data_IF_013512715824
#
_entry.id   IF_013512715824
#
_cell.length_a   1.000
_cell.length_b   1.000
_cell.length_c   1.000
_cell.angle_alpha   90.00
_cell.angle_beta   90.00
_cell.angle_gamma   90.00
#
_symmetry.space_group_name_H-M   'P 1'
#
loop_
_entity.id
_entity.type
_entity.pdbx_description
1 polymer ?
#
# COMPACT_ATOMS: atom_id res chain seq x y z
N UNK A 1 -21.23 5.73 -0.75
CA UNK A 1 -20.41 6.22 -1.73
C UNK A 1 -20.15 5.17 -2.82
N UNK A 2 -19.91 5.38 -4.22
CA UNK A 2 -19.11 4.50 -4.95
C UNK A 2 -17.63 4.35 -5.33
N UNK A 3 -16.95 3.22 -5.08
CA UNK A 3 -15.78 2.99 -5.11
C UNK A 3 -14.85 4.42 -6.82
N UNK A 4 -13.81 4.66 -6.03
CA UNK A 4 -13.21 5.24 -7.62
C UNK A 4 -12.86 4.28 -8.49
N UNK A 5 -12.66 3.10 -8.73
CA UNK A 5 -12.10 1.97 -9.84
C UNK A 5 -13.01 1.80 -10.62
N UNK A 6 -14.62 2.07 -9.71
CA UNK A 6 -15.82 1.70 -10.52
C UNK A 6 -15.72 2.36 -11.37
N UNK A 7 -15.27 4.21 -11.73
CA UNK A 7 -15.41 5.14 -12.49
C UNK A 7 -14.38 4.72 -13.87
N UNK A 8 -12.91 4.55 -13.27
CA UNK A 8 -11.77 4.54 -13.70
C UNK A 8 -10.54 3.88 -13.42
N UNK A 9 -10.08 3.15 -13.77
CA UNK A 9 -8.92 2.62 -13.51
C UNK A 9 -7.77 3.65 -13.30
N UNK A 10 -7.92 3.69 -11.96
CA UNK A 10 -6.90 4.66 -11.54
C UNK A 10 -5.50 4.23 -11.04
N UNK A 11 -5.70 2.72 -10.60
CA UNK A 11 -4.59 1.83 -9.93
C UNK A 11 -3.04 2.02 -10.96
N UNK A 12 -3.33 2.23 -11.67
CA UNK A 12 -2.19 2.24 -12.43
C UNK A 12 -1.28 3.76 -12.44
N UNK A 13 -1.90 4.51 -12.16
CA UNK A 13 -1.30 5.95 -11.67
C UNK A 13 -0.56 5.72 -10.45
N UNK A 14 -0.70 4.82 -9.65
CA UNK A 14 0.32 4.77 -8.86
C UNK A 14 2.00 4.10 -9.40
N UNK A 15 1.81 3.87 -10.64
CA UNK A 15 3.33 4.11 -10.89
C UNK A 15 3.43 5.12 -11.64
N UNK A 16 3.06 6.08 -11.81
CA UNK A 16 3.15 7.43 -12.00
C UNK A 16 4.32 8.05 -11.56
N UNK A 17 5.33 8.46 -12.25
CA UNK A 17 6.86 9.53 -11.95
C UNK A 17 6.15 10.80 -11.37
N UNK A 18 4.99 11.09 -11.59
CA UNK A 18 4.61 12.22 -11.17
C UNK A 18 3.92 12.11 -9.77
N UNK A 19 4.18 12.51 -9.07
CA UNK A 19 4.16 12.61 -7.58
C UNK A 19 2.74 12.86 -7.76
N UNK A 20 2.32 14.22 -7.76
CA UNK A 20 0.87 14.64 -7.87
C UNK A 20 -0.53 13.32 -8.11
N UNK A 21 0.01 12.80 -9.15
CA UNK A 21 -1.00 11.71 -9.71
C UNK A 21 -0.88 10.25 -8.94
N UNK A 22 0.88 9.93 -8.48
CA UNK A 22 0.41 8.51 -7.90
C UNK A 22 0.17 9.18 -6.41
N UNK A 23 0.55 10.19 -5.45
CA UNK A 23 -0.70 10.41 -4.33
C UNK A 23 -1.53 10.57 -4.40
N UNK A 24 -2.40 11.39 -5.32
CA UNK A 24 -3.82 11.35 -5.26
C UNK A 24 -4.38 9.62 -5.74
N UNK A 25 -3.62 8.53 -6.60
CA UNK A 25 -3.78 7.24 -6.67
C UNK A 25 -4.02 6.42 -5.32
N UNK A 26 -2.81 7.05 -4.68
CA UNK A 26 -2.51 6.62 -3.11
C UNK A 26 -3.71 7.00 -2.27
N UNK A 27 -4.19 7.97 -2.23
CA UNK A 27 -5.51 8.83 -1.52
C UNK A 27 -7.02 7.86 -1.77
N UNK A 28 -6.98 8.12 -3.03
CA UNK A 28 -7.84 7.26 -4.02
C UNK A 28 -8.67 5.77 -3.34
N UNK A 29 -7.04 5.08 -3.21
CA UNK A 29 -6.77 3.95 -3.24
C UNK A 29 -7.63 3.59 -1.44
N UNK A 30 -7.08 4.35 -0.23
CA UNK A 30 -7.68 4.19 1.05
C UNK A 30 -8.71 4.78 0.94
N UNK A 31 -9.25 6.11 0.06
CA UNK A 31 -11.08 5.96 0.18
C UNK A 31 -11.84 4.59 -0.32
N UNK A 32 -11.17 4.26 -1.22
CA UNK A 32 -12.14 2.75 -1.39
C UNK A 32 -12.16 1.79 -0.59
N UNK A 33 -10.79 1.60 0.30
CA UNK A 33 -10.57 0.81 1.34
C UNK A 33 -11.46 0.84 2.42
N UNK A 34 -11.90 2.29 2.75
CA UNK A 34 -12.53 2.06 3.40
C UNK A 34 -14.30 2.38 2.83
N UNK A 35 -14.44 2.42 1.44
CA UNK A 35 -16.10 1.90 0.99
C UNK A 35 -16.11 1.14 1.11
N UNK A 36 -15.67 0.05 0.35
CA UNK A 36 -15.64 -1.37 0.27
C UNK A 36 -14.16 -2.17 0.22
N UNK A 37 -14.27 -2.30 0.84
CA UNK A 37 -12.57 -2.97 1.55
C UNK A 37 -12.72 -4.74 0.70
N UNK A 38 -13.48 -5.33 1.13
CA UNK A 38 -13.48 -6.67 0.51
C UNK A 38 -13.27 -6.74 -1.15
N UNK A 39 -14.00 -6.18 -1.82
CA UNK A 39 -14.21 -5.71 -3.45
C UNK A 39 -13.10 -5.25 -3.64
N UNK A 40 -12.72 -3.95 -2.83
CA UNK A 40 -11.26 -3.13 -3.40
C UNK A 40 -9.84 -4.16 -2.91
N UNK A 41 -9.66 -4.86 -1.93
CA UNK A 41 -8.64 -5.75 -2.02
C UNK A 41 -8.91 -6.54 -3.28
N UNK A 42 -9.75 -7.41 -3.54
CA UNK A 42 -10.28 -8.22 -4.42
C UNK A 42 -9.82 -8.00 -6.08
N UNK A 43 -10.26 -6.65 -6.54
CA UNK A 43 -10.29 -5.83 -7.70
C UNK A 43 -8.73 -5.30 -7.68
N UNK A 44 -8.06 -5.02 -6.39
CA UNK A 44 -6.64 -4.36 -6.93
C UNK A 44 -5.70 -5.63 -6.95
N UNK A 45 -5.80 -6.89 -6.05
CA UNK A 45 -5.21 -7.95 -6.40
C UNK A 45 -5.25 -8.80 -7.98
N UNK A 46 -6.53 -8.35 -8.04
CA UNK A 46 -6.95 -9.53 -9.67
C UNK A 46 -6.70 -8.20 -11.08
N UNK A 47 -6.11 -7.31 -10.73
CA UNK A 47 -4.99 -6.33 -11.74
C UNK A 47 -4.38 -6.99 -12.17
N UNK A 48 -4.19 -6.73 -13.62
CA UNK A 48 -3.21 -7.30 -14.83
C UNK A 48 -1.50 -6.90 -14.41
N UNK A 49 -1.55 -5.72 -14.01
CA UNK A 49 -0.48 -4.93 -12.96
C UNK A 49 -0.37 -5.04 -11.35
N UNK A 50 -1.14 -5.78 -10.68
CA UNK A 50 -1.14 -6.11 -9.52
C UNK A 50 0.65 -6.32 -8.88
N UNK A 51 1.34 -6.95 -9.58
CA UNK A 51 2.25 -6.99 -8.62
C UNK A 51 3.44 -5.73 -9.20
N UNK A 52 3.56 -5.08 -10.42
CA UNK A 52 4.23 -3.59 -10.09
C UNK A 52 3.34 -2.49 -9.32
N UNK A 53 2.00 -2.54 -9.04
CA UNK A 53 1.10 -1.88 -8.41
C UNK A 53 1.82 -2.17 -6.70
N UNK A 54 1.92 -3.30 -6.18
CA UNK A 54 2.25 -3.55 -5.55
C UNK A 54 3.86 -3.17 -4.85
N UNK A 55 4.51 -3.35 -6.07
CA UNK A 55 6.24 -2.33 -6.09
C UNK A 55 5.80 -0.65 -5.69
N UNK A 56 5.05 -0.20 -6.47
CA UNK A 56 4.82 1.41 -5.98
C UNK A 56 4.22 1.48 -4.54
N UNK A 57 3.51 0.59 -4.31
CA UNK A 57 3.35 0.65 -3.33
C UNK A 57 4.19 0.73 -1.60
N UNK A 58 5.02 -0.20 -1.72
CA UNK A 58 6.86 -0.62 -1.34
C UNK A 58 7.70 0.35 -1.57
N UNK A 59 7.35 1.24 -2.60
CA UNK A 59 8.39 2.69 -3.28
C UNK A 59 7.68 4.06 -1.96
N UNK A 60 6.39 3.89 -2.16
CA UNK A 60 6.11 4.76 -1.57
C UNK A 60 5.79 4.50 -0.10
N UNK A 61 6.12 3.81 0.74
CA UNK A 61 6.43 3.32 2.06
C UNK A 61 7.71 3.89 2.41
N UNK A 62 8.59 3.91 1.76
CA UNK A 62 10.01 4.48 1.95
C UNK A 62 10.08 6.12 1.38
N UNK A 63 8.77 6.50 1.77
CA UNK A 63 8.51 8.07 0.87
C UNK A 63 8.60 8.91 2.25
N UNK A 64 9.18 10.20 2.14
CA UNK A 64 9.74 11.42 3.04
C UNK A 64 8.59 11.56 3.89
N UNK A 65 7.47 12.04 2.96
CA UNK A 65 6.17 12.36 3.36
C UNK A 65 5.80 11.46 4.78
N UNK A 66 5.33 12.06 6.05
CA UNK A 66 5.07 10.47 6.70
C UNK A 66 3.59 10.45 6.54
N UNK A 67 2.80 11.14 5.47
CA UNK A 67 1.46 11.01 5.50
C UNK A 67 1.52 9.36 3.95
N UNK A 68 2.06 9.93 3.15
CA UNK A 68 2.38 9.07 2.13
C UNK A 68 2.69 7.95 2.48
N UNK A 69 3.76 7.88 3.16
CA UNK A 69 4.40 6.30 3.74
C UNK A 69 3.28 5.87 4.88
N UNK A 70 2.58 6.32 5.71
CA UNK A 70 1.64 5.95 6.10
C UNK A 70 0.34 5.37 5.62
N UNK A 71 -0.30 6.13 4.51
CA UNK A 71 -1.27 5.35 3.29
C UNK A 71 -0.56 4.22 2.77
N UNK A 72 0.37 4.30 2.64
CA UNK A 72 1.49 2.86 1.55
C UNK A 72 1.34 1.95 3.18
N UNK A 73 1.64 1.88 4.26
CA UNK A 73 1.64 0.82 5.23
C UNK A 73 -0.02 0.20 5.39
N UNK A 74 -0.98 1.65 5.53
CA UNK A 74 -2.20 1.25 5.32
C UNK A 74 -2.86 0.20 4.39
N UNK A 75 -2.66 0.96 3.31
CA UNK A 75 -2.81 -0.14 2.27
C UNK A 75 -2.29 -1.52 2.33
N UNK A 76 -0.94 -1.82 2.11
CA UNK A 76 -0.45 -2.95 2.16
C UNK A 76 -0.63 -3.89 3.44
N UNK A 77 -0.89 -3.37 4.94
CA UNK A 77 -1.19 -3.67 6.25
C UNK A 77 -3.09 -4.62 5.67
N UNK A 78 -3.53 -4.02 4.86
CA UNK A 78 -5.23 -4.29 4.60
C UNK A 78 -5.15 -5.15 3.56
N UNK A 79 -4.46 -5.08 2.24
CA UNK A 79 -4.11 -6.12 1.53
C UNK A 79 -3.70 -7.48 2.14
N UNK A 80 -2.96 -7.49 3.45
CA UNK A 80 -2.31 -8.12 3.73
C UNK A 80 -3.63 -9.22 4.51
N UNK A 81 -4.72 -7.98 4.78
CA UNK A 81 -5.93 -9.16 5.57
C UNK A 81 -6.38 -9.92 5.08
N UNK A 82 -6.19 -10.46 3.95
CA UNK A 82 -6.32 -11.18 2.64
C UNK A 82 -5.17 -12.26 2.24
N UNK A 83 -5.59 -13.82 2.08
CA UNK A 83 -4.12 -14.78 1.78
C UNK A 83 -3.56 -14.86 0.82
N UNK A 84 -4.48 -14.25 -0.11
CA UNK A 84 -3.73 -13.88 -1.37
C UNK A 84 -2.84 -12.65 -0.73
N UNK A 85 -3.10 -11.41 -1.13
CA UNK A 85 -2.41 -10.39 -0.37
C UNK A 85 -1.43 -10.65 0.44
N UNK A 86 -1.35 -11.30 1.91
CA UNK A 86 -0.12 -11.83 2.69
C UNK A 86 0.80 -12.55 2.29
N UNK A 87 0.14 -13.26 1.43
CA UNK A 87 1.50 -14.54 0.61
C UNK A 87 2.18 -13.85 -0.70
N UNK A 88 1.72 -12.50 -1.29
CA UNK A 88 2.60 -11.91 -2.26
C UNK A 88 2.88 -10.55 -1.50
N UNK A 89 2.48 -9.98 -0.24
CA UNK A 89 3.43 -9.32 0.24
C UNK A 89 4.81 -9.78 0.86
N UNK A 90 4.42 -10.80 1.45
CA UNK A 90 5.64 -11.79 2.32
C UNK A 90 6.58 -12.12 0.99
N UNK A 91 5.96 -12.45 -0.13
CA UNK A 91 7.21 -12.99 -1.12
C UNK A 91 8.11 -11.71 -1.85
N UNK A 92 6.97 -10.82 -1.75
CA UNK A 92 8.08 -9.15 -1.81
C UNK A 92 9.08 -8.96 -0.79
N UNK A 93 8.57 -9.04 0.36
CA UNK A 93 9.68 -9.21 2.05
C UNK A 93 10.60 -9.59 1.87
N UNK A 94 10.93 -10.84 1.57
CA UNK A 94 11.86 -12.41 1.19
C UNK A 94 12.34 -12.40 0.18
N UNK A 95 12.03 -11.32 -0.90
CA UNK A 95 12.62 -11.31 -2.41
C UNK A 95 14.40 -10.75 -2.07
N UNK A 96 14.93 -11.18 -3.50
CA UNK A 96 16.40 -11.18 -3.22
C UNK A 96 16.08 -9.03 -4.21
N UNK A 97 15.17 -9.17 -4.41
CA UNK A 97 15.43 -7.38 -5.04
C UNK A 97 16.06 -6.71 -3.79
N UNK A 98 16.36 -5.25 -4.04
CA UNK A 98 17.17 -4.01 -3.33
C UNK A 98 16.32 -3.68 -2.30
N UNK A 99 14.92 -3.35 -2.74
CA UNK A 99 14.02 -2.71 -2.46
C UNK A 99 12.89 -4.19 -1.13
N UNK A 100 13.21 -5.32 -1.64
CA UNK A 100 12.54 -5.87 -0.54
C UNK A 100 13.29 -6.21 1.25
N UNK A 101 14.04 -5.73 1.41
CA UNK A 101 14.82 -5.62 2.40
C UNK A 101 14.64 -4.34 3.52
N UNK A 102 13.91 -3.24 2.36
CA UNK A 102 13.53 -1.83 3.17
C UNK A 102 11.77 -2.50 3.49
N UNK A 103 11.46 -3.12 2.94
CA UNK A 103 10.01 -3.17 3.70
C UNK A 103 9.72 -3.23 5.16
N UNK A 104 10.53 -4.35 5.96
CA UNK A 104 10.60 -4.42 7.51
C UNK A 104 10.84 -3.24 8.13
N UNK A 105 12.36 -2.79 7.22
CA UNK A 105 13.28 -1.52 7.65
C UNK A 105 12.16 -0.50 7.88
N UNK A 106 11.27 0.21 6.65
CA UNK A 106 10.76 0.96 6.54
C UNK A 106 9.35 0.86 8.07
N UNK A 107 8.99 -0.22 7.65
CA UNK A 107 7.15 -0.30 8.58
C UNK A 107 8.42 0.46 9.87
N UNK A 108 9.45 -0.85 10.67
CA UNK A 108 10.04 -0.47 11.80
C UNK A 108 10.39 1.06 12.43
N UNK A 109 11.14 1.73 11.00
CA UNK A 109 11.46 3.03 11.39
C UNK A 109 9.62 3.62 11.43
N UNK A 110 8.95 3.86 10.87
CA UNK A 110 7.70 4.27 10.99
C UNK A 110 7.15 4.64 12.50
N UNK A 111 7.61 3.26 13.17
CA UNK A 111 7.04 3.46 14.76
C UNK A 111 8.00 4.56 15.45
N UNK A 112 8.89 5.04 14.87
CA UNK A 112 9.36 6.09 15.79
C UNK A 112 8.70 7.75 15.06
N UNK A 113 8.07 7.63 14.05
CA UNK A 113 7.21 8.53 13.37
C UNK A 113 6.64 9.50 14.89
N UNK A 114 6.30 10.90 14.38
CA UNK A 114 5.66 11.65 15.82
C UNK A 114 3.70 11.82 15.35
N UNK A 115 3.62 11.41 14.30
CA UNK A 115 2.49 11.12 13.76
C UNK A 115 1.74 9.65 14.21
N UNK A 116 0.58 9.23 15.10
CA UNK A 116 0.57 8.42 15.67
C UNK A 116 -0.14 7.20 14.44
N UNK A 117 -1.03 7.83 13.55
CA UNK A 117 -1.93 7.45 12.77
C UNK A 117 -0.60 7.06 12.00
N UNK A 118 0.14 6.88 11.21
CA UNK A 118 1.26 6.04 10.66
C UNK A 118 2.15 5.26 11.67
N UNK A 119 2.45 5.67 12.47
CA UNK A 119 2.65 4.49 13.88
C UNK A 119 2.01 3.31 13.72
N UNK A 120 0.67 3.50 13.99
CA UNK A 120 -0.56 2.36 13.98
C UNK A 120 -0.57 1.56 12.66
N UNK A 121 -0.87 2.48 11.80
CA UNK A 121 -0.59 1.55 10.37
C UNK A 121 0.64 0.56 10.28
N UNK A 122 1.63 1.48 10.25
CA UNK A 122 2.84 0.34 10.80
C UNK A 122 2.84 -0.39 11.47
N UNK A 123 2.81 -0.40 12.92
CA UNK A 123 2.50 -1.30 13.61
C UNK A 123 1.45 -2.21 13.58
N UNK A 124 -0.07 -1.92 12.58
CA UNK A 124 -1.19 -2.91 12.40
C UNK A 124 -0.70 -3.86 10.82
N UNK A 125 0.05 -3.30 10.05
CA UNK A 125 0.79 -3.99 8.83
C UNK A 125 1.64 -4.72 9.34
N UNK A 126 2.72 -4.60 10.29
CA UNK A 126 3.79 -5.41 10.98
C UNK A 126 3.11 -6.66 11.84
N UNK A 127 2.02 -6.40 12.79
CA UNK A 127 0.98 -7.33 13.10
C UNK A 127 0.34 -8.72 12.29
N UNK A 128 0.03 -7.84 11.13
CA UNK A 128 -0.44 -8.63 9.75
C UNK A 128 0.31 -9.59 9.12
N UNK A 129 1.24 -9.10 8.86
CA UNK A 129 2.78 -9.77 8.24
C UNK A 129 3.36 -10.71 9.28
#
# INVERSE_FOLDING_TARGET
>A
MTCNWSKSDYFVQLLDKNQLSNYAALEMLVDDLHTDKEHTISTFLSHSGSEDLLWALVQLLGNKTHRVAGNAAYILGTLAESDLGCHRILYLAKGRHKESKKILSDLTHMLTFDDPESVMNAAGTLGTL
#
